data_IF_963167973455
#
_entry.id   IF_963167973455
#
_cell.length_a   1.000
_cell.length_b   1.000
_cell.length_c   1.000
_cell.angle_alpha   90.00
_cell.angle_beta   90.00
_cell.angle_gamma   90.00
#
_symmetry.space_group_name_H-M   'P 1'
#
loop_
_entity.id
_entity.type
_entity.pdbx_description
1 polymer ?
#
# COMPACT_ATOMS: atom_id res chain seq x y z
N UNK A 1 0.78 8.81 12.98
CA UNK A 1 0.51 10.15 12.10
C UNK A 1 0.38 9.46 10.99
N UNK A 2 -0.53 9.87 10.14
CA UNK A 2 -1.02 9.44 8.91
C UNK A 2 0.14 9.93 7.89
N UNK A 3 0.77 9.21 6.80
CA UNK A 3 1.53 9.19 5.97
C UNK A 3 1.49 8.98 4.69
N UNK A 4 1.67 9.49 3.46
CA UNK A 4 1.84 9.05 2.08
C UNK A 4 3.56 7.93 2.30
N UNK A 5 3.32 7.20 1.48
CA UNK A 5 4.09 5.77 1.17
C UNK A 5 4.00 5.04 -0.04
N UNK A 6 5.09 4.37 -0.58
CA UNK A 6 5.19 3.43 -1.76
C UNK A 6 4.48 2.52 -1.36
N UNK A 7 3.53 2.21 -2.52
CA UNK A 7 2.96 0.42 -2.07
C UNK A 7 4.26 -0.88 -2.82
N UNK A 8 4.13 -1.31 -2.03
CA UNK A 8 5.30 -2.89 -2.16
C UNK A 8 4.81 -3.82 -3.54
N UNK A 9 3.02 -3.42 -3.37
CA UNK A 9 2.70 -4.16 -4.69
C UNK A 9 2.83 -3.46 -6.07
N UNK A 10 2.30 -2.14 -5.90
CA UNK A 10 2.01 -1.30 -7.37
C UNK A 10 2.78 -0.47 -7.77
N UNK A 11 3.54 0.30 -6.50
CA UNK A 11 4.27 0.96 -6.33
C UNK A 11 3.65 2.56 -6.50
N UNK A 12 2.58 2.59 -6.53
CA UNK A 12 1.82 3.84 -6.42
C UNK A 12 1.88 4.28 -4.97
N UNK A 13 1.71 5.16 -5.25
CA UNK A 13 1.41 6.14 -3.49
C UNK A 13 0.20 5.79 -2.60
N UNK A 14 0.33 5.38 -1.62
CA UNK A 14 -0.48 4.77 -0.61
C UNK A 14 -0.53 5.68 0.58
N UNK A 15 -0.96 5.24 1.59
CA UNK A 15 -0.74 6.03 3.13
C UNK A 15 -1.15 4.59 4.12
N UNK A 16 -0.23 5.41 5.27
CA UNK A 16 0.13 4.41 6.47
C UNK A 16 -0.83 5.30 7.71
N UNK A 17 -1.56 4.46 8.82
CA UNK A 17 -1.93 5.44 9.89
C UNK A 17 -3.08 4.89 10.49
N UNK A 18 -3.71 5.68 11.01
CA UNK A 18 -5.22 5.51 11.58
C UNK A 18 -6.53 5.30 11.16
N UNK A 19 -6.02 6.27 9.43
CA UNK A 19 -7.94 6.15 8.54
C UNK A 19 -8.20 7.28 8.80
N UNK A 20 -8.28 8.65 9.91
CA UNK A 20 -8.65 9.31 9.90
C UNK A 20 -8.55 10.47 9.58
N UNK A 21 -7.20 10.90 9.20
CA UNK A 21 -6.38 11.72 8.50
C UNK A 21 -6.00 11.13 7.08
N UNK A 22 -6.70 10.14 6.29
CA UNK A 22 -6.20 9.98 4.88
C UNK A 22 -5.93 11.27 3.84
N UNK A 23 -7.68 12.09 4.01
CA UNK A 23 -7.43 13.12 3.19
C UNK A 23 -6.12 14.38 3.27
N UNK A 24 -5.46 14.33 4.33
CA UNK A 24 -4.65 15.60 4.55
C UNK A 24 -3.07 14.65 4.16
N UNK A 25 -2.93 12.98 4.47
CA UNK A 25 -1.62 12.33 3.64
C UNK A 25 -1.83 12.30 2.33
N UNK A 26 -3.04 12.34 1.99
CA UNK A 26 -3.29 12.48 0.29
C UNK A 26 -2.96 13.54 -0.19
N UNK A 27 -3.14 14.63 0.84
CA UNK A 27 -3.35 15.85 0.19
C UNK A 27 -2.59 16.14 -1.34
N UNK A 28 -0.92 15.94 -0.67
CA UNK A 28 -0.27 16.42 -1.83
C UNK A 28 0.23 15.62 -2.86
N UNK A 29 -0.60 14.16 -2.91
CA UNK A 29 0.25 13.22 -3.79
C UNK A 29 -1.01 13.59 -4.80
N UNK A 30 -0.44 13.78 -6.42
CA UNK A 30 -1.98 13.64 -7.57
C UNK A 30 -2.80 12.20 -7.67
N UNK A 31 -3.68 12.45 -8.19
CA UNK A 31 -4.55 11.23 -7.91
C UNK A 31 -4.01 9.93 -9.17
N UNK A 32 -3.29 10.44 -9.81
CA UNK A 32 -2.83 9.60 -11.19
C UNK A 32 -2.01 8.86 -10.19
N UNK A 33 -1.07 9.27 -9.19
CA UNK A 33 0.20 8.28 -8.90
C UNK A 33 -1.03 7.54 -7.49
N UNK A 34 -1.61 7.31 -7.55
CA UNK A 34 -2.14 6.52 -5.97
C UNK A 34 -2.17 5.52 -6.56
N UNK A 35 -1.92 4.78 -5.25
CA UNK A 35 -2.58 3.00 -5.50
C UNK A 35 -3.85 2.55 -6.18
N UNK A 36 -3.30 1.63 -6.96
CA UNK A 36 -4.58 1.09 -7.71
C UNK A 36 -4.99 -0.39 -7.29
N UNK A 37 -4.50 -0.87 -5.64
CA UNK A 37 -4.42 -1.97 -5.54
C UNK A 37 -6.23 -1.69 -5.09
N UNK A 38 -6.72 -3.82 -5.20
CA UNK A 38 -8.02 -3.75 -4.43
C UNK A 38 -7.41 -3.97 -2.72
N UNK A 39 -8.50 -3.29 -2.13
CA UNK A 39 -8.59 -3.20 -0.73
C UNK A 39 -8.85 -5.35 -0.27
N UNK A 40 -7.62 -6.02 0.45
CA UNK A 40 -8.20 -7.40 0.97
C UNK A 40 -9.21 -7.24 1.57
N UNK A 41 -9.60 -6.72 2.78
CA UNK A 41 -10.78 -6.14 3.52
C UNK A 41 -12.06 -5.86 3.01
N UNK A 42 -12.38 -5.64 1.30
CA UNK A 42 -13.18 -5.50 0.74
C UNK A 42 -13.70 -3.92 1.32
N UNK A 43 -13.35 -3.04 2.04
CA UNK A 43 -13.74 -1.90 1.71
C UNK A 43 -13.38 -0.76 0.93
N UNK A 44 -14.03 -0.77 0.20
CA UNK A 44 -14.31 0.60 -0.53
C UNK A 44 -14.43 1.87 0.21
N UNK A 45 -13.40 2.64 -0.47
CA UNK A 45 -12.96 4.58 0.02
C UNK A 45 -12.86 4.67 -1.53
N UNK A 46 -13.23 6.23 -1.49
CA UNK A 46 -12.38 7.41 -2.43
C UNK A 46 -11.04 7.13 -2.58
N UNK A 47 -10.56 6.75 -1.08
CA UNK A 47 -8.90 6.81 -1.23
C UNK A 47 -8.09 5.65 -1.18
N UNK A 48 -6.86 5.22 -1.60
CA UNK A 48 -5.90 3.72 -1.70
C UNK A 48 -6.33 3.26 -1.03
N UNK A 49 -5.99 1.44 -0.67
CA UNK A 49 -6.62 0.54 0.50
C UNK A 49 -5.00 1.34 1.18
N UNK A 50 -4.96 0.61 2.40
CA UNK A 50 -3.68 0.95 3.88
C UNK A 50 -2.93 0.48 2.77
N UNK A 51 -1.56 1.07 3.50
CA UNK A 51 -0.27 0.02 3.15
C UNK A 51 -0.37 -1.06 3.32
N UNK A 52 -0.10 -2.36 2.49
CA UNK A 52 0.15 -4.10 3.12
C UNK A 52 -1.86 -4.66 3.49
N UNK A 53 -2.48 -3.77 3.07
CA UNK A 53 -3.96 -3.91 2.43
C UNK A 53 -4.61 -4.38 1.18
N UNK A 54 -3.64 -3.63 0.42
CA UNK A 54 -3.94 -3.46 -1.13
C UNK A 54 -3.33 -5.29 -1.97
N UNK A 55 -4.52 -5.73 -2.22
CA UNK A 55 -3.59 -6.31 -3.21
C UNK A 55 -3.66 -6.15 -4.18
N UNK A 56 -2.19 -6.44 -5.42
CA UNK A 56 -2.40 -6.40 -6.61
C UNK A 56 -3.88 -7.33 -7.61
N UNK A 57 -4.44 -6.94 -8.19
CA UNK A 57 -5.88 -7.97 -9.00
C UNK A 57 -4.33 -9.54 -9.96
N UNK A 58 -4.40 -10.25 -9.08
CA UNK A 58 -3.76 -11.46 -10.23
C UNK A 58 -2.74 -10.94 -11.34
N UNK A 59 -1.36 -11.77 -10.88
CA UNK A 59 -1.17 -13.07 -10.46
C UNK A 59 0.75 -12.51 -10.55
N UNK A 60 1.20 -12.46 -9.24
CA UNK A 60 2.29 -13.26 -8.67
C UNK A 60 2.56 -13.26 -7.59
N UNK A 61 1.36 -14.28 -6.57
CA UNK A 61 1.78 -15.15 -5.75
C UNK A 61 2.88 -15.64 -5.30
N UNK A 62 4.49 -15.47 -5.71
CA UNK A 62 5.11 -16.49 -5.42
C UNK A 62 6.60 -15.06 -5.48
N UNK A 63 6.98 -14.53 -4.76
CA UNK A 63 8.47 -13.53 -4.73
C UNK A 63 8.84 -13.11 -3.23
N UNK A 64 7.81 -13.09 -2.08
CA UNK A 64 7.70 -12.90 -0.65
C UNK A 64 7.90 -13.38 0.03
N UNK A 65 9.03 -14.65 -0.15
CA UNK A 65 9.37 -15.79 0.54
C UNK A 65 10.73 -15.97 -0.27
N UNK A 66 11.75 -14.83 0.28
CA UNK A 66 12.73 -15.26 1.21
C UNK A 66 13.30 -13.83 1.80
N UNK A 67 13.13 -13.85 2.96
CA UNK A 67 14.24 -13.30 3.75
C UNK A 67 15.75 -14.40 4.07
N UNK A 68 16.30 -14.94 3.54
CA UNK A 68 16.95 -15.36 4.23
C UNK A 68 17.91 -14.76 4.95
N UNK A 69 17.84 -14.41 6.37
CA UNK A 69 18.16 -14.03 7.28
C UNK A 69 19.58 -15.25 7.91
N UNK A 70 20.69 -15.19 6.98
CA UNK A 70 21.89 -15.60 7.20
C UNK A 70 22.89 -15.06 6.78
N UNK A 71 23.80 -15.27 7.72
CA UNK A 71 25.17 -14.62 7.39
C UNK A 71 25.12 -13.58 8.55
N UNK A 72 25.63 -13.70 9.71
CA UNK A 72 26.53 -13.79 10.48
C UNK A 72 28.27 -14.17 10.49
N UNK A 73 28.56 -14.25 9.97
CA UNK A 73 30.18 -14.52 10.26
C UNK A 73 30.79 -14.21 11.69
#
# INVERSE_FOLDING_TARGET
>A
MCKPIDCSSCTGKTWIGCGLHIPYAMSLVPKDSWCTCISESGVESEYPPKFGDGVASEENELSVKIHPRESLA
#
